data_IF_545095942792
#
_entry.id   IF_545095942792
#
_cell.length_a   1.000
_cell.length_b   1.000
_cell.length_c   1.000
_cell.angle_alpha   90.00
_cell.angle_beta   90.00
_cell.angle_gamma   90.00
#
_symmetry.space_group_name_H-M   'P 1'
#
loop_
_entity.id
_entity.type
_entity.pdbx_description
1 polymer ?
#
# COMPACT_ATOMS: atom_id res chain seq x y z
N UNK A 1 -0.33 11.71 5.90
CA UNK A 1 -0.98 11.04 4.89
C UNK A 1 -1.96 11.83 4.47
N UNK A 2 -2.24 11.90 2.97
CA UNK A 2 -3.00 12.12 2.20
C UNK A 2 -3.96 11.79 2.14
N UNK A 3 -5.56 12.27 1.58
CA UNK A 3 -6.65 11.39 1.68
C UNK A 3 -7.96 12.28 0.71
N UNK A 4 -8.53 12.14 -0.12
CA UNK A 4 -9.77 12.30 -0.88
C UNK A 4 -9.71 12.54 -2.29
N UNK A 5 -10.60 12.30 -2.60
CA UNK A 5 -11.71 12.01 -4.02
C UNK A 5 -10.87 12.18 -5.13
N UNK A 6 -10.73 13.47 -5.23
CA UNK A 6 -9.50 14.42 -6.23
C UNK A 6 -8.95 15.73 -5.92
N UNK A 7 -7.72 15.66 -6.58
CA UNK A 7 -6.91 16.81 -6.36
C UNK A 7 -7.40 18.07 -5.44
N UNK A 8 -8.62 18.37 -6.33
CA UNK A 8 -9.41 19.85 -5.46
C UNK A 8 -9.99 19.80 -4.24
N UNK A 9 -10.21 18.43 -3.87
CA UNK A 9 -10.87 17.69 -2.86
C UNK A 9 -10.02 16.83 -1.79
N UNK A 10 -8.42 17.30 -1.88
CA UNK A 10 -7.72 16.53 -0.96
C UNK A 10 -6.92 17.46 0.55
N UNK A 11 -7.01 16.30 1.69
CA UNK A 11 -6.57 16.75 2.79
C UNK A 11 -5.09 16.41 3.06
N UNK A 12 -4.24 17.00 3.59
CA UNK A 12 -2.85 16.39 3.72
C UNK A 12 -3.21 16.68 5.35
N UNK A 13 -2.94 15.28 6.47
CA UNK A 13 -3.37 14.86 7.93
C UNK A 13 -1.49 14.73 7.75
N UNK A 14 -1.22 15.77 9.12
CA UNK A 14 0.02 15.83 9.73
C UNK A 14 0.24 15.46 10.64
N UNK A 15 0.50 14.29 11.97
CA UNK A 15 0.17 14.22 13.16
C UNK A 15 1.37 14.85 14.12
N UNK A 16 0.91 15.91 14.85
CA UNK A 16 1.92 16.33 15.97
C UNK A 16 3.10 15.80 16.55
N UNK A 17 3.29 14.27 16.43
CA UNK A 17 4.38 13.51 16.36
C UNK A 17 5.44 13.62 15.28
N UNK A 18 5.04 13.90 13.96
CA UNK A 18 5.79 14.10 12.75
C UNK A 18 6.32 15.04 12.93
N UNK A 19 5.82 16.53 13.46
CA UNK A 19 5.85 17.81 12.88
C UNK A 19 7.43 18.09 14.64
N UNK A 20 6.83 17.14 15.95
CA UNK A 20 8.28 17.43 16.46
C UNK A 20 9.21 16.69 16.37
N UNK A 21 9.28 15.60 15.08
CA UNK A 21 10.40 14.63 14.83
C UNK A 21 11.48 15.08 13.63
N UNK A 22 10.77 15.57 12.68
CA UNK A 22 11.53 15.75 11.28
C UNK A 22 12.13 17.35 11.52
N UNK A 23 12.89 17.11 11.05
CA UNK A 23 13.34 18.85 10.57
C UNK A 23 12.53 19.82 9.22
N UNK A 24 12.68 20.92 9.20
CA UNK A 24 12.22 21.48 7.81
C UNK A 24 11.81 20.80 6.61
N UNK A 25 13.36 20.44 6.24
CA UNK A 25 13.48 19.71 5.09
C UNK A 25 12.92 18.59 4.63
N UNK A 26 13.12 17.44 5.79
CA UNK A 26 12.38 16.60 6.04
C UNK A 26 10.70 16.24 5.87
N UNK A 27 10.40 17.25 6.73
CA UNK A 27 8.56 17.38 6.76
C UNK A 27 8.47 17.62 5.10
N UNK A 28 9.37 18.97 4.58
CA UNK A 28 8.91 19.12 3.04
C UNK A 28 9.00 17.96 2.19
N UNK A 29 9.79 17.24 2.09
CA UNK A 29 10.29 15.98 1.60
C UNK A 29 9.06 14.99 1.88
N UNK A 30 8.68 14.58 2.60
CA UNK A 30 7.38 13.95 3.78
C UNK A 30 6.10 14.41 2.65
N UNK A 31 5.89 15.64 3.01
CA UNK A 31 4.41 16.60 2.58
C UNK A 31 4.62 16.25 0.99
N UNK A 32 5.52 16.70 0.28
CA UNK A 32 6.10 16.41 -1.66
C UNK A 32 5.43 15.15 -1.54
N UNK A 33 6.04 13.64 -0.86
CA UNK A 33 6.00 12.64 -1.20
C UNK A 33 3.82 12.24 -1.05
N UNK A 34 3.50 12.65 0.25
CA UNK A 34 1.82 12.77 0.01
C UNK A 34 0.93 13.82 -0.86
N UNK A 35 1.70 14.45 -1.21
CA UNK A 35 1.13 15.29 -2.34
C UNK A 35 1.26 15.06 -3.80
N UNK A 36 2.25 13.73 -3.77
CA UNK A 36 2.98 13.15 -4.95
C UNK A 36 1.53 12.04 -5.56
N UNK A 37 1.17 11.59 -4.54
CA UNK A 37 0.24 10.51 -4.20
C UNK A 37 -1.35 11.44 -4.63
N UNK A 38 -1.55 12.29 -4.16
CA UNK A 38 -3.03 13.11 -4.74
C UNK A 38 -2.50 13.15 -6.53
N UNK A 39 -1.45 14.21 -6.63
CA UNK A 39 -1.29 14.22 -8.10
C UNK A 39 -1.08 13.08 -8.88
N UNK A 40 -0.99 11.93 -8.75
CA UNK A 40 -1.32 10.57 -9.29
C UNK A 40 -2.52 10.08 -9.40
N UNK A 41 -3.57 10.56 -8.65
CA UNK A 41 -4.80 10.36 -8.27
C UNK A 41 -4.82 8.67 -8.12
N UNK A 42 -3.95 8.22 -6.87
CA UNK A 42 -3.80 7.20 -6.79
C UNK A 42 -4.95 6.52 -5.70
N UNK A 43 -6.09 7.22 -4.76
CA UNK A 43 -7.08 6.75 -4.30
C UNK A 43 -7.95 5.95 -5.45
N UNK A 44 -8.30 6.83 -6.60
CA UNK A 44 -9.02 6.85 -7.68
C UNK A 44 -8.27 5.12 -7.99
N UNK A 45 -7.14 4.95 -8.64
CA UNK A 45 -6.56 3.99 -9.02
C UNK A 45 -6.37 2.81 -7.94
N UNK A 46 -6.48 2.68 -6.70
CA UNK A 46 -6.67 1.79 -5.72
C UNK A 46 -8.01 0.98 -5.87
N UNK A 47 -8.96 2.06 -5.65
CA UNK A 47 -10.47 1.95 -5.94
C UNK A 47 -10.96 0.99 -6.52
N UNK A 48 -10.48 1.35 -8.59
CA UNK A 48 -10.81 0.51 -9.47
C UNK A 48 -10.33 -0.77 -9.09
N UNK A 49 -8.49 -0.64 -8.76
CA UNK A 49 -7.97 -1.60 -8.98
C UNK A 49 -8.92 -3.18 -8.07
N UNK A 50 -8.92 -2.45 -6.24
CA UNK A 50 -9.95 -2.99 -5.91
C UNK A 50 -11.27 -3.88 -6.18
N UNK A 51 -12.01 -3.41 -6.92
CA UNK A 51 -13.22 -3.39 -7.13
C UNK A 51 -13.34 -5.31 -8.01
N UNK A 52 -11.97 -5.04 -8.74
CA UNK A 52 -12.08 -6.37 -9.21
C UNK A 52 -12.06 -7.76 -8.20
N UNK A 53 -11.44 -7.51 -7.23
CA UNK A 53 -11.09 -8.66 -6.60
C UNK A 53 -12.17 -8.51 -5.67
N UNK A 54 -13.52 -7.61 -5.09
CA UNK A 54 -14.48 -7.70 -4.52
C UNK A 54 -15.47 -8.11 -5.40
N UNK A 55 -15.52 -7.69 -6.48
CA UNK A 55 -16.07 -8.33 -7.03
C UNK A 55 -16.44 -9.82 -7.79
N UNK A 56 -14.72 -10.51 -7.87
CA UNK A 56 -14.37 -11.73 -7.77
C UNK A 56 -14.48 -12.72 -6.42
N UNK A 57 -14.78 -11.95 -5.49
CA UNK A 57 -14.98 -12.74 -4.12
C UNK A 57 -16.45 -12.67 -3.50
N UNK A 58 -17.18 -11.73 -3.88
CA UNK A 58 -18.84 -11.71 -4.22
C UNK A 58 -19.37 -12.75 -4.56
N UNK A 59 -18.83 -13.23 -6.36
CA UNK A 59 -19.09 -14.26 -7.28
C UNK A 59 -18.85 -15.70 -6.60
N UNK A 60 -18.14 -15.97 -5.79
CA UNK A 60 -17.02 -16.64 -5.73
C UNK A 60 -17.61 -17.18 -4.08
N UNK A 61 -18.49 -15.74 -3.14
CA UNK A 61 -19.48 -16.09 -2.19
C UNK A 61 -20.62 -16.77 -2.36
N UNK A 62 -21.44 -16.09 -3.58
CA UNK A 62 -22.63 -16.21 -4.30
C UNK A 62 -22.89 -17.73 -5.09
N UNK A 63 -21.88 -17.71 -5.10
CA UNK A 63 -21.58 -19.37 -5.98
C UNK A 63 -21.45 -20.52 -5.13
N UNK A 64 -21.03 -20.65 -3.64
CA UNK A 64 -21.14 -21.19 -2.46
C UNK A 64 -22.27 -21.53 -1.90
N UNK A 65 -23.13 -19.91 -1.24
CA UNK A 65 -24.51 -20.23 -0.62
C UNK A 65 -25.30 -20.71 -2.20
N UNK A 66 -25.40 -20.43 -3.47
CA UNK A 66 -26.49 -21.04 -3.99
C UNK A 66 -26.52 -22.25 -3.84
N UNK A 67 -25.23 -23.26 -4.13
CA UNK A 67 -25.26 -24.37 -3.96
C UNK A 67 -25.56 -25.09 -2.93
N UNK A 68 -26.15 -24.89 -1.63
CA UNK A 68 -25.87 -24.89 0.09
C UNK A 68 -27.57 -25.17 0.06
N UNK A 69 -28.23 -24.79 -1.33
CA UNK A 69 -29.87 -24.81 -1.40
C UNK A 69 -30.42 -25.82 -2.59
N UNK A 70 -29.79 -26.56 -3.06
CA UNK A 70 -29.75 -26.99 -4.01
C UNK A 70 -29.74 -28.85 -4.16
N UNK A 71 -30.29 -29.21 -4.63
CA UNK A 71 -30.79 -30.74 -4.94
C UNK A 71 -29.11 -31.66 -4.99
N UNK A 72 -28.85 -31.87 -4.33
CA UNK A 72 -27.23 -33.03 -4.35
C UNK A 72 -27.68 -33.64 -5.69
N UNK A 73 -28.42 -34.06 -6.93
CA UNK A 73 -28.63 -34.98 -7.46
C UNK A 73 -28.92 -34.51 -9.22
N UNK A 74 -27.68 -33.06 -9.50
CA UNK A 74 -27.65 -32.22 -10.41
C UNK A 74 -26.30 -32.87 -10.75
N UNK A 75 -25.58 -33.46 -11.55
CA UNK A 75 -24.37 -33.71 -11.49
C UNK A 75 -23.47 -32.34 -11.88
N UNK A 76 -24.47 -32.02 -13.15
CA UNK A 76 -23.93 -30.56 -13.87
C UNK A 76 -23.45 -29.63 -13.15
N UNK A 77 -24.50 -29.52 -12.30
CA UNK A 77 -24.63 -28.30 -11.53
C UNK A 77 -23.22 -27.83 -10.44
N UNK A 78 -23.18 -29.22 -10.09
CA UNK A 78 -21.78 -29.62 -8.97
C UNK A 78 -20.46 -29.34 -9.63
N UNK A 79 -20.63 -29.82 -10.92
CA UNK A 79 -19.46 -29.33 -12.10
C UNK A 79 -19.42 -27.95 -11.95
N UNK A 80 -20.25 -27.33 -12.67
CA UNK A 80 -20.60 -25.55 -12.66
C UNK A 80 -20.23 -24.94 -11.37
N UNK A 81 -20.67 -25.68 -10.30
CA UNK A 81 -20.27 -25.12 -9.28
C UNK A 81 -18.54 -25.28 -8.81
N UNK A 82 -18.06 -26.25 -8.44
CA UNK A 82 -16.49 -26.28 -8.48
C UNK A 82 -15.32 -25.18 -9.72
N UNK A 83 -15.96 -25.38 -10.84
CA UNK A 83 -15.65 -24.69 -12.17
C UNK A 83 -15.34 -22.94 -11.72
N UNK A 84 -16.89 -22.90 -11.33
CA UNK A 84 -16.66 -21.04 -10.93
C UNK A 84 -16.23 -20.96 -9.86
N UNK A 85 -16.28 -21.75 -8.90
CA UNK A 85 -15.54 -21.41 -7.58
C UNK A 85 -13.90 -21.21 -7.29
N UNK A 86 -13.45 -22.19 -8.16
CA UNK A 86 -12.04 -22.23 -8.83
C UNK A 86 -11.69 -21.23 -9.76
N UNK A 87 -12.00 -20.49 -10.49
CA UNK A 87 -12.17 -19.72 -11.54
C UNK A 87 -12.00 -18.01 -10.42
N UNK A 88 -12.97 -17.83 -9.53
CA UNK A 88 -13.14 -16.90 -8.86
C UNK A 88 -11.89 -16.89 -7.80
N UNK A 89 -11.80 -18.35 -7.27
CA UNK A 89 -10.50 -18.14 -6.42
C UNK A 89 -9.43 -17.32 -7.01
N UNK A 90 -9.05 -17.95 -8.16
CA UNK A 90 -7.22 -17.54 -8.89
C UNK A 90 -8.05 -16.28 -9.33
N UNK A 91 -9.05 -15.83 -9.80
CA UNK A 91 -9.37 -14.46 -10.05
C UNK A 91 -8.68 -13.42 -8.77
N UNK A 92 -9.31 -14.31 -7.45
CA UNK A 92 -8.96 -12.97 -5.91
C UNK A 92 -7.68 -13.17 -6.24
N UNK A 93 -7.26 -14.57 -6.02
CA UNK A 93 -6.04 -14.62 -5.99
C UNK A 93 -4.99 -13.41 -6.92
N UNK A 94 -5.35 -13.82 -8.01
CA UNK A 94 -4.05 -12.94 -8.90
C UNK A 94 -4.47 -11.08 -8.58
N UNK A 95 -5.95 -11.22 -8.56
CA UNK A 95 -6.13 -9.41 -8.12
C UNK A 95 -5.48 -8.83 -6.67
N UNK A 96 -5.24 -10.25 -5.91
CA UNK A 96 -4.84 -9.46 -4.28
C UNK A 96 -3.29 -9.25 -4.65
N UNK A 97 -2.49 -10.21 -5.39
CA UNK A 97 -1.13 -9.89 -6.00
C UNK A 97 -0.89 -8.88 -6.79
N UNK A 98 -1.98 -8.64 -7.99
CA UNK A 98 -1.58 -7.49 -8.29
C UNK A 98 -1.74 -6.14 -7.56
N UNK A 99 -3.09 -6.12 -6.67
CA UNK A 99 -3.07 -4.62 -5.91
C UNK A 99 -1.86 -4.77 -4.93
N UNK A 100 -0.79 -5.57 -4.75
CA UNK A 100 0.08 -5.43 -3.76
C UNK A 100 0.88 -5.23 -4.46
N UNK A 101 1.28 -5.53 -5.57
CA UNK A 101 2.27 -5.25 -6.53
C UNK A 101 2.24 -3.56 -7.07
N UNK A 102 0.81 -2.92 -7.45
CA UNK A 102 0.70 -2.03 -7.81
C UNK A 102 1.29 -0.52 -6.54
N UNK A 103 0.34 -0.94 -4.87
CA UNK A 103 0.57 -0.16 -4.19
C UNK A 103 1.96 -0.11 -3.71
N UNK A 104 2.86 -1.12 -4.44
CA UNK A 104 4.39 -0.97 -4.31
C UNK A 104 4.78 0.02 -5.07
N UNK A 105 4.34 -0.27 -5.93
CA UNK A 105 4.78 0.53 -7.86
C UNK A 105 4.35 1.93 -7.44
N UNK A 106 3.57 2.59 -6.59
CA UNK A 106 3.04 3.86 -6.19
C UNK A 106 3.58 4.16 -5.52
N UNK A 107 4.11 3.75 -4.43
CA UNK A 107 5.42 4.62 -3.04
C UNK A 107 6.18 4.38 -3.69
N UNK A 108 7.27 3.61 -4.51
CA UNK A 108 8.38 4.20 -5.27
C UNK A 108 8.11 5.57 -6.03
N UNK A 109 6.87 5.23 -7.08
CA UNK A 109 6.16 6.74 -7.94
C UNK A 109 6.52 7.94 -7.14
N UNK A 110 5.85 7.72 -5.23
CA UNK A 110 5.79 9.08 -4.89
C UNK A 110 6.41 9.31 -4.49
N UNK A 111 8.04 8.70 -3.92
CA UNK A 111 9.17 8.63 -3.47
C UNK A 111 10.07 9.60 -4.63
N UNK A 112 9.97 8.92 -6.28
CA UNK A 112 10.14 10.01 -6.84
C UNK A 112 9.41 11.08 -6.93
N UNK A 113 8.37 11.21 -7.31
CA UNK A 113 7.76 12.53 -7.49
C UNK A 113 8.25 13.57 -6.31
N UNK A 114 7.98 12.90 -5.24
CA UNK A 114 7.95 13.95 -3.76
C UNK A 114 9.92 14.10 -3.69
N UNK A 115 11.10 13.32 -4.42
CA UNK A 115 12.38 13.81 -4.72
C UNK A 115 12.42 15.31 -5.84
N UNK A 116 11.57 14.76 -6.67
CA UNK A 116 11.55 16.09 -7.67
C UNK A 116 11.45 16.98 -7.64
N UNK A 117 9.78 17.15 -6.71
CA UNK A 117 9.20 18.23 -6.03
C UNK A 117 10.22 19.12 -5.14
N UNK A 118 10.67 18.65 -4.30
CA UNK A 118 12.05 19.46 -3.36
C UNK A 118 12.86 19.43 -4.00
N UNK A 119 13.99 18.52 -5.10
CA UNK A 119 15.24 18.67 -5.25
C UNK A 119 15.84 18.03 -4.30
N UNK A 120 15.44 17.20 -2.96
CA UNK A 120 16.01 16.72 -2.28
C UNK A 120 15.97 15.73 -1.54
N UNK A 121 16.12 14.31 -2.32
CA UNK A 121 15.72 13.02 -2.57
C UNK A 121 16.44 12.59 -0.60
N UNK A 122 17.57 12.99 -0.39
CA UNK A 122 18.75 13.13 0.54
C UNK A 122 17.32 13.34 1.68
N UNK A 123 16.71 14.37 1.75
CA UNK A 123 16.22 14.82 3.09
C UNK A 123 15.16 13.54 3.04
N UNK A 124 14.16 13.38 2.12
CA UNK A 124 13.09 12.09 2.10
C UNK A 124 13.81 11.21 3.09
N UNK A 125 14.38 10.66 1.91
CA UNK A 125 15.64 9.48 2.88
C UNK A 125 15.92 9.27 4.15
N UNK A 126 16.13 10.49 4.64
CA UNK A 126 16.31 11.24 6.55
C UNK A 126 14.82 10.93 6.78
N UNK A 127 14.04 11.37 6.43
CA UNK A 127 13.00 11.34 7.41
C UNK A 127 12.65 9.33 7.22
N UNK A 128 12.17 9.34 6.09
CA UNK A 128 12.16 7.59 6.07
C UNK A 128 12.64 6.52 7.16
N UNK A 129 13.88 6.81 7.35
CA UNK A 129 14.78 6.54 8.30
C UNK A 129 14.75 6.87 9.65
N UNK A 130 13.96 8.09 9.92
CA UNK A 130 13.37 8.36 11.52
C UNK A 130 12.26 8.01 11.86
N UNK A 131 11.49 8.08 11.06
CA UNK A 131 9.94 7.47 11.01
C UNK A 131 10.17 5.73 11.22
N UNK A 132 10.73 5.41 10.44
CA UNK A 132 10.93 3.63 10.35
C UNK A 132 11.89 3.09 11.94
N UNK A 133 13.16 3.99 12.48
CA UNK A 133 13.64 3.80 13.64
C UNK A 133 12.82 3.92 14.64
N UNK A 134 12.01 4.64 14.61
CA UNK A 134 10.62 5.12 15.46
C UNK A 134 9.28 4.45 15.42
N UNK A 135 9.67 3.66 14.74
CA UNK A 135 8.57 2.98 14.26
C UNK A 135 8.69 0.95 15.18
N UNK A 136 10.05 1.12 14.65
CA UNK A 136 10.73 -0.44 15.49
C UNK A 136 10.85 -0.30 16.62
N UNK A 137 10.52 1.26 17.87
CA UNK A 137 10.47 1.10 19.39
C UNK A 137 8.95 1.40 19.88
N UNK A 138 8.08 0.89 19.03
CA UNK A 138 6.57 1.07 19.62
C UNK A 138 6.42 -0.36 19.72
N UNK A 139 5.85 -0.59 20.80
CA UNK A 139 5.50 -2.32 21.42
C UNK A 139 4.49 -2.59 19.72
N UNK A 140 4.44 -3.96 20.26
CA UNK A 140 3.90 -4.17 18.76
C UNK A 140 2.33 -4.66 19.57
N UNK A 141 1.91 -4.42 20.85
CA UNK A 141 0.71 -4.63 21.54
C UNK A 141 -0.02 -3.52 20.77
N UNK A 142 0.50 -2.07 20.69
CA UNK A 142 -0.07 -0.76 20.69
C UNK A 142 -0.15 -0.29 19.03
N UNK A 143 1.15 -1.44 18.06
CA UNK A 143 0.50 -1.33 16.76
C UNK A 143 -0.60 -1.89 16.37
N UNK A 144 -1.19 -2.99 17.16
CA UNK A 144 -2.22 -3.78 17.00
C UNK A 144 -3.48 -3.12 16.81
N UNK A 145 -3.90 -2.26 17.57
CA UNK A 145 -4.43 -1.42 18.27
C UNK A 145 -4.77 -0.06 16.70
N UNK A 146 -3.70 0.08 16.48
CA UNK A 146 -3.53 1.11 15.40
C UNK A 146 -3.93 0.48 13.63
N UNK A 147 -3.72 -0.72 13.85
CA UNK A 147 -4.10 -1.44 12.16
C UNK A 147 -5.20 -1.39 11.39
N UNK A 148 -6.43 -0.57 11.78
CA UNK A 148 -7.54 -0.21 10.96
C UNK A 148 -6.79 1.49 9.91
N UNK A 149 -6.28 1.98 11.00
CA UNK A 149 -5.03 3.09 10.59
C UNK A 149 -4.06 3.01 10.03
N UNK A 150 -3.22 2.04 10.48
CA UNK A 150 -2.05 1.66 9.37
C UNK A 150 -2.44 1.45 7.96
N UNK A 151 -3.37 1.02 7.63
CA UNK A 151 -3.40 0.79 6.44
C UNK A 151 -3.68 2.42 5.32
N UNK A 152 -3.75 3.75 5.81
CA UNK A 152 -3.43 4.72 5.94
C UNK A 152 -2.00 5.40 6.36
N UNK A 153 -1.09 4.87 7.10
CA UNK A 153 -0.23 5.30 7.40
C UNK A 153 0.95 5.28 6.35
N UNK A 154 2.06 6.02 6.31
CA UNK A 154 3.28 5.84 5.77
C UNK A 154 3.97 4.39 6.03
N UNK A 155 3.58 3.64 7.23
CA UNK A 155 4.54 2.61 7.21
C UNK A 155 3.58 1.39 8.02
N UNK A 156 3.39 0.44 7.14
CA UNK A 156 2.82 -0.26 7.89
C UNK A 156 3.57 -1.12 9.68
N UNK A 157 2.74 -1.44 10.43
CA UNK A 157 3.30 -1.04 11.49
C UNK A 157 3.75 -2.72 11.79
N UNK A 158 3.66 -3.74 10.91
CA UNK A 158 4.23 -5.13 10.90
C UNK A 158 4.56 -5.64 10.27
N UNK A 159 6.08 -5.34 10.22
CA UNK A 159 6.66 -6.67 9.08
C UNK A 159 8.22 -5.73 9.07
N UNK A 160 9.19 -6.72 10.60
CA UNK A 160 10.35 -7.05 10.23
C UNK A 160 10.65 -8.48 10.15
N UNK A 161 11.32 -8.27 8.59
CA UNK A 161 12.21 -9.98 8.51
C UNK A 161 12.79 -10.03 7.47
N UNK A 162 13.81 -10.51 7.30
CA UNK A 162 14.64 -10.22 6.51
C UNK A 162 14.57 -11.82 6.21
N UNK A 163 14.15 -11.70 4.98
CA UNK A 163 14.29 -13.01 4.04
C UNK A 163 13.45 -12.76 2.86
N UNK A 164 13.67 -13.76 1.63
CA UNK A 164 12.33 -13.59 0.41
C UNK A 164 11.32 -14.91 1.32
N UNK A 165 10.89 -14.04 1.61
CA UNK A 165 9.08 -14.32 2.43
C UNK A 165 8.31 -13.91 1.59
N UNK A 166 7.00 -14.96 2.07
CA UNK A 166 5.59 -14.51 1.14
C UNK A 166 4.89 -13.18 1.90
N UNK A 167 5.48 -12.68 2.84
CA UNK A 167 5.39 -11.99 3.25
C UNK A 167 6.16 -10.67 2.72
N UNK A 168 7.29 -10.61 2.19
CA UNK A 168 7.58 -9.55 1.25
C UNK A 168 6.92 -9.40 0.09
N UNK A 169 6.10 -10.53 -0.09
CA UNK A 169 5.30 -10.14 -1.74
C UNK A 169 3.69 -9.76 -1.34
N UNK A 170 3.25 -10.08 0.00
CA UNK A 170 2.35 -9.36 0.88
C UNK A 170 2.31 -8.59 1.08
N UNK A 171 3.06 -7.81 1.85
CA UNK A 171 3.40 -6.69 2.26
C UNK A 171 2.87 -4.81 0.74
N UNK A 172 2.02 -4.18 1.27
CA UNK A 172 1.53 -2.95 1.03
C UNK A 172 2.60 -2.48 0.35
N UNK A 173 3.99 -2.02 1.00
CA UNK A 173 4.86 -0.87 1.21
C UNK A 173 6.16 -1.89 0.92
N UNK A 174 7.10 -1.12 -0.36
CA UNK A 174 8.16 -1.59 -0.15
C UNK A 174 9.14 -1.57 0.86
N UNK A 175 9.99 -2.34 0.60
CA UNK A 175 11.17 -2.49 2.07
C UNK A 175 11.83 -0.98 2.02
N UNK A 176 11.95 -0.95 3.13
CA UNK A 176 12.91 0.88 3.44
C UNK A 176 14.06 0.28 1.88
N UNK A 177 14.97 -0.28 2.55
CA UNK A 177 15.77 -0.32 1.48
C UNK A 177 15.62 0.01 -0.06
N UNK A 178 14.81 -0.85 -0.23
CA UNK A 178 14.35 -0.20 -1.37
C UNK A 178 14.31 1.10 -1.91
N UNK A 179 13.06 1.95 -1.14
CA UNK A 179 13.16 2.84 -1.38
C UNK A 179 14.22 3.96 -0.79
N UNK A 180 14.88 3.94 -0.17
CA UNK A 180 16.83 4.36 0.07
C UNK A 180 17.32 4.16 -1.04
N UNK A 181 17.43 3.10 -1.38
CA UNK A 181 18.48 2.61 -2.96
C UNK A 181 17.71 3.36 -3.86
N UNK A 182 16.50 3.35 -4.15
CA UNK A 182 15.83 4.49 -5.17
C UNK A 182 16.69 5.69 -4.92
N UNK A 183 16.25 6.52 -4.16
CA UNK A 183 16.30 7.90 -3.57
C UNK A 183 17.81 8.69 -3.70
N UNK A 184 18.35 7.65 -3.30
CA UNK A 184 20.10 7.13 -3.23
C UNK A 184 20.30 8.06 -4.67
N UNK A 185 19.86 6.97 -5.84
CA UNK A 185 20.09 6.57 -7.15
C UNK A 185 19.67 8.20 -8.02
N UNK A 186 17.95 8.52 -7.40
CA UNK A 186 17.77 9.70 -7.63
C UNK A 186 18.83 10.98 -7.26
N UNK A 187 19.19 11.06 -6.10
CA UNK A 187 19.75 12.29 -5.45
C UNK A 187 21.51 12.11 -6.25
N UNK A 188 22.28 10.85 -6.40
CA UNK A 188 23.02 10.84 -7.54
C UNK A 188 22.85 11.63 -8.56
N UNK A 189 21.66 11.47 -9.38
CA UNK A 189 21.35 11.94 -10.35
C UNK A 189 21.02 13.49 -10.68
N UNK A 190 20.83 14.09 -9.49
CA UNK A 190 20.07 15.66 -8.91
C UNK A 190 21.42 16.34 -8.51
N UNK A 191 22.77 15.60 -8.11
CA UNK A 191 23.43 16.15 -7.45
C UNK A 191 23.00 16.60 -6.10
N UNK A 192 22.24 16.35 -5.29
CA UNK A 192 21.67 16.18 -3.74
C UNK A 192 22.68 15.66 -2.83
N UNK A 193 23.53 16.50 -2.12
CA UNK A 193 24.65 15.96 -1.20
C UNK A 193 24.18 15.77 0.04
#
# INVERSE_FOLDING_TARGET
YATGRTANRSVVVVTTGLLRRLDQEELEGVLAHELSHVAHRDVTVMTIASFTAILAGFIARTAMWGSMGRDRRDQNAAVVFIVVTLVSLIVYAVSYVLIRALSRYRELGADRGGALITGRPSALARALQKISGDMAQIPTRDLRTMEPVSAFAFFPALGGGRGFSLEGILATHPPLDKRLAQLAKISAELGDR
#
